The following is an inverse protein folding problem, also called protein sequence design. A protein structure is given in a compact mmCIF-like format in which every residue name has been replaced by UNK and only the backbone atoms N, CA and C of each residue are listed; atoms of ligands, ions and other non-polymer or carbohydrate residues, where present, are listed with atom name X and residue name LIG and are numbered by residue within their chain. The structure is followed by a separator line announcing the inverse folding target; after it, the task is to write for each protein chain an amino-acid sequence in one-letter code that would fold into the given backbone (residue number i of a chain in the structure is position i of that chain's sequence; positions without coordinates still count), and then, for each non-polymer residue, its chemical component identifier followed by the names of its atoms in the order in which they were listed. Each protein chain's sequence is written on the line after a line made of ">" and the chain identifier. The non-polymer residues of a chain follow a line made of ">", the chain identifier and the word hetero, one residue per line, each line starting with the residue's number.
data_IF_669877286268
#
_entry.id   IF_669877286268
#
_cell.length_a   1.000
_cell.length_b   1.000
_cell.length_c   1.000
_cell.angle_alpha   90.00
_cell.angle_beta   90.00
_cell.angle_gamma   90.00
#
_symmetry.space_group_name_H-M   'P 1'
#
loop_
_entity.id
_entity.type
_entity.pdbx_description
1 polymer ?
#
# COMPACT_ATOMS: atom_id res chain seq x y z
N UNK A 1 6.50 0.14 1.43
CA UNK A 1 5.80 -0.68 1.19
C UNK A 1 7.47 -1.48 1.59
N UNK A 2 7.25 -1.86 2.28
CA UNK A 2 7.99 -3.41 2.73
C UNK A 2 7.94 -3.63 3.71
N UNK A 3 6.96 -4.78 4.36
CA UNK A 3 6.86 -6.17 4.01
C UNK A 3 7.41 -6.34 5.31
N UNK A 4 7.23 -6.99 6.29
CA UNK A 4 7.86 -8.22 6.94
C UNK A 4 6.57 -8.15 8.19
N UNK A 5 5.38 -9.07 8.09
CA UNK A 5 4.92 -9.52 9.61
C UNK A 5 3.03 -9.43 8.99
N UNK A 6 2.93 -11.07 8.83
CA UNK A 6 1.89 -12.03 8.54
C UNK A 6 1.89 -11.91 6.53
N UNK A 7 1.87 -12.66 6.28
CA UNK A 7 2.09 -13.21 4.92
C UNK A 7 2.77 -12.83 4.03
N UNK A 8 3.86 -13.53 3.46
CA UNK A 8 4.79 -13.39 1.97
C UNK A 8 3.96 -12.77 1.01
N UNK A 9 4.35 -11.49 1.30
CA UNK A 9 3.96 -10.78 -0.32
C UNK A 9 4.93 -11.26 -1.16
N UNK A 10 4.76 -12.18 -2.15
CA UNK A 10 5.55 -12.31 -3.51
C UNK A 10 4.92 -11.39 -4.70
N UNK A 11 5.93 -10.86 -4.92
CA UNK A 11 6.33 -10.06 -6.13
C UNK A 11 5.68 -11.21 -7.75
N UNK A 12 4.55 -11.38 -8.01
CA UNK A 12 4.32 -12.09 -8.87
C UNK A 12 4.48 -11.30 -10.36
N UNK A 13 5.60 -11.99 -11.14
CA UNK A 13 6.53 -11.55 -12.59
C UNK A 13 5.27 -10.55 -12.62
N UNK A 14 5.93 -9.83 -14.31
CA UNK A 14 5.61 -9.13 -14.90
C UNK A 14 4.22 -9.30 -16.05
N UNK A 15 2.62 -8.90 -16.25
CA UNK A 15 1.72 -8.87 -17.25
C UNK A 15 2.44 -7.35 -18.16
N UNK A 16 2.26 -8.56 -19.48
CA UNK A 16 2.42 -7.58 -20.46
C UNK A 16 0.99 -7.82 -21.18
N UNK A 17 0.40 -6.89 -21.55
CA UNK A 17 -0.76 -6.31 -22.17
C UNK A 17 -0.03 -5.43 -23.30
N UNK A 18 -0.30 -5.87 -25.05
CA UNK A 18 0.45 -5.25 -26.17
C UNK A 18 -0.85 -4.02 -26.95
N UNK A 19 -0.67 -3.25 -26.04
CA UNK A 19 -1.66 -2.37 -26.94
C UNK A 19 -0.44 -1.48 -27.42
N UNK A 20 -0.63 -1.19 -28.56
CA UNK A 20 0.28 -0.06 -29.02
C UNK A 20 1.66 0.69 -28.61
N UNK A 21 2.46 0.11 -29.46
CA UNK A 21 4.17 0.30 -29.15
C UNK A 21 4.82 0.72 -27.79
N UNK A 22 3.67 0.35 -26.86
CA UNK A 22 4.60 0.56 -25.36
C UNK A 22 4.12 0.20 -24.72
N UNK A 23 5.30 -0.67 -23.97
CA UNK A 23 5.24 -2.18 -23.21
C UNK A 23 4.81 -1.63 -22.26
N UNK A 24 3.83 -1.14 -21.51
CA UNK A 24 2.94 -1.34 -20.08
C UNK A 24 3.25 -2.52 -19.10
N UNK A 25 4.61 -2.05 -18.10
CA UNK A 25 4.62 -3.37 -17.37
C UNK A 25 3.88 -2.93 -15.99
N UNK A 26 3.25 -4.02 -15.69
CA UNK A 26 2.48 -4.22 -14.55
C UNK A 26 2.74 -4.63 -13.70
N UNK A 27 3.39 -4.12 -12.76
CA UNK A 27 3.55 -4.82 -10.98
C UNK A 27 3.02 -4.96 -10.19
N UNK A 28 2.58 -6.58 -10.13
CA UNK A 28 0.83 -7.08 -9.07
C UNK A 28 1.23 -7.06 -7.61
N UNK A 29 0.86 -6.58 -6.77
CA UNK A 29 1.18 -7.15 -5.31
C UNK A 29 -0.16 -7.60 -4.61
N UNK A 30 0.06 -8.31 -4.15
CA UNK A 30 -1.08 -9.59 -3.61
C UNK A 30 -0.72 -9.71 -2.64
N UNK A 31 -1.97 -9.55 -1.56
CA UNK A 31 -1.60 -9.36 0.05
C UNK A 31 -2.75 -10.41 0.75
N UNK A 32 -2.78 -11.14 1.68
CA UNK A 32 -3.61 -11.83 2.35
C UNK A 32 -3.81 -11.08 3.58
N UNK A 33 -5.17 -11.30 3.38
CA UNK A 33 -5.74 -10.55 5.03
C UNK A 33 -6.75 -11.64 5.68
N UNK A 34 -5.68 -12.05 6.77
CA UNK A 34 -6.83 -13.27 7.72
C UNK A 34 -6.61 -12.45 9.00
N UNK A 35 -8.34 -12.47 10.15
CA UNK A 35 -8.63 -12.45 10.63
C UNK A 35 -8.29 -12.98 11.98
N UNK A 36 -7.74 -12.62 13.02
CA UNK A 36 -7.48 -13.39 14.36
C UNK A 36 -8.11 -14.28 14.93
N UNK A 37 -9.49 -13.52 15.35
CA UNK A 37 -10.78 -13.69 15.58
C UNK A 37 -11.74 -14.67 15.06
N UNK A 38 -11.64 -14.18 13.72
CA UNK A 38 -12.19 -15.04 12.67
C UNK A 38 -11.18 -15.91 11.69
N UNK A 39 -11.19 -17.25 12.51
CA UNK A 39 -10.20 -17.73 11.54
C UNK A 39 -10.95 -18.55 10.13
N UNK A 40 -12.36 -18.20 9.97
CA UNK A 40 -12.69 -18.85 8.44
C UNK A 40 -12.50 -17.71 7.87
N UNK A 41 -12.64 -16.65 8.31
CA UNK A 41 -12.27 -15.23 7.39
C UNK A 41 -10.42 -15.09 6.43
N UNK A 42 -10.57 -15.23 5.21
CA UNK A 42 -9.94 -15.35 4.33
C UNK A 42 -10.36 -14.33 3.07
N UNK A 43 -9.57 -13.35 3.17
CA UNK A 43 -9.52 -11.73 2.26
C UNK A 43 -8.21 -11.80 1.42
N UNK A 44 -8.29 -11.56 0.08
CA UNK A 44 -7.03 -11.34 -0.75
C UNK A 44 -7.24 -10.36 -1.54
N UNK A 45 -5.80 -9.62 -1.34
CA UNK A 45 -5.98 -8.12 -1.92
C UNK A 45 -5.35 -8.09 -2.97
N UNK A 46 -5.26 -7.90 -4.17
CA UNK A 46 -4.28 -7.49 -5.48
C UNK A 46 -4.25 -5.67 -5.84
N UNK A 47 -3.22 -5.26 -5.80
CA UNK A 47 -3.24 -4.15 -6.19
C UNK A 47 -2.19 -3.91 -7.57
N UNK A 48 -2.57 -2.83 -8.60
CA UNK A 48 -1.51 -3.31 -9.55
C UNK A 48 -1.44 -1.66 -10.33
N UNK A 49 -0.05 -1.51 -10.11
CA UNK A 49 0.66 -0.42 -10.47
C UNK A 49 1.33 -0.48 -11.60
N UNK A 50 1.32 0.64 -12.61
CA UNK A 50 1.88 0.63 -13.69
C UNK A 50 3.61 0.91 -13.69
N UNK A 51 4.48 -0.41 -13.64
CA UNK A 51 5.88 0.27 -13.49
C UNK A 51 6.52 1.66 -13.51
N UNK A 52 6.47 2.52 -14.29
CA UNK A 52 6.51 3.78 -14.89
C UNK A 52 5.82 4.83 -13.72
N UNK A 53 5.04 4.76 -13.03
CA UNK A 53 4.78 5.57 -11.37
C UNK A 53 5.46 4.66 -10.40
N UNK A 54 5.54 3.32 -10.26
CA UNK A 54 5.77 2.80 -8.97
C UNK A 54 7.72 3.74 -8.88
N UNK A 55 8.17 4.20 -9.19
CA UNK A 55 9.27 5.12 -8.22
C UNK A 55 8.37 6.24 -7.74
N UNK A 56 8.07 7.40 -8.57
CA UNK A 56 7.56 7.94 -7.94
C UNK A 56 6.10 7.95 -6.81
N UNK A 57 5.24 6.80 -6.57
CA UNK A 57 4.83 6.52 -5.85
C UNK A 57 5.52 5.47 -4.51
N UNK A 58 6.52 5.38 -4.69
CA UNK A 58 7.02 4.98 -3.22
C UNK A 58 8.10 5.67 -2.93
N UNK A 59 8.11 7.15 -3.96
CA UNK A 59 9.36 8.05 -3.42
C UNK A 59 8.25 8.91 -2.64
N UNK A 60 7.21 9.20 -3.21
CA UNK A 60 6.30 10.47 -2.56
C UNK A 60 5.94 9.54 -1.19
N UNK A 61 5.73 8.56 -1.30
CA UNK A 61 5.04 7.72 -0.11
C UNK A 61 6.03 7.56 0.97
N UNK A 62 7.40 7.73 0.60
CA UNK A 62 8.56 7.62 2.26
C UNK A 62 8.58 9.25 2.06
N UNK A 63 8.49 10.02 1.35
CA UNK A 63 8.52 11.62 1.50
C UNK A 63 7.20 12.39 2.32
N UNK A 64 5.88 11.36 2.42
CA UNK A 64 5.17 11.73 3.52
C UNK A 64 5.35 11.03 4.54
N UNK A 65 5.91 9.91 5.29
CA UNK A 65 6.37 9.50 6.19
C UNK A 65 7.24 9.91 7.16
N UNK A 66 8.37 10.32 6.07
CA UNK A 66 9.62 11.44 6.47
C UNK A 66 8.73 12.80 6.74
N UNK A 67 8.38 13.24 6.24
CA UNK A 67 7.46 15.09 6.67
C UNK A 67 6.58 14.25 7.97
N UNK A 68 5.98 13.64 8.18
CA UNK A 68 5.25 13.41 9.01
C UNK A 68 5.66 12.86 10.25
N UNK A 69 7.02 12.98 10.28
CA UNK A 69 7.92 12.70 11.66
C UNK A 69 7.78 10.70 11.71
N UNK A 70 7.14 10.50 10.65
CA UNK A 70 7.15 8.63 10.82
C UNK A 70 8.06 7.78 10.67
N UNK A 71 8.96 7.28 11.63
CA UNK A 71 10.30 6.11 11.50
C UNK A 71 10.08 4.92 10.18
N UNK A 72 10.67 5.45 9.06
CA UNK A 72 10.68 4.21 8.37
C UNK A 72 10.76 2.80 8.47
N UNK A 73 11.76 2.32 9.42
CA UNK A 73 11.85 1.34 9.73
C UNK A 73 10.34 0.38 10.46
N UNK A 74 9.39 1.45 11.10
CA UNK A 74 8.30 0.74 11.78
C UNK A 74 7.38 0.79 10.37
N UNK A 75 6.59 -0.25 10.20
CA UNK A 75 5.53 -0.34 8.74
C UNK A 75 4.26 1.05 9.23
N UNK A 76 3.90 1.15 8.18
CA UNK A 76 2.90 1.96 8.14
C UNK A 76 2.01 1.07 7.77
N UNK A 77 0.89 0.80 8.66
CA UNK A 77 -0.12 0.29 8.88
C UNK A 77 -1.89 1.08 9.56
N UNK A 78 -3.00 0.69 8.51
CA UNK A 78 -4.03 0.94 9.13
C UNK A 78 -3.87 1.27 10.92
N UNK A 79 -4.12 -0.15 11.07
CA UNK A 79 -4.19 -1.13 12.60
C UNK A 79 -3.90 0.35 13.68
N UNK A 80 -2.41 0.82 12.83
CA UNK A 80 -1.58 1.28 13.93
C UNK A 80 -1.76 2.95 14.00
N UNK A 81 -2.88 3.48 13.28
CA UNK A 81 -3.50 4.61 12.71
C UNK A 81 -3.60 5.51 14.78
N UNK A 82 -4.81 4.18 15.39
CA UNK A 82 -4.93 4.46 16.30
C UNK A 82 -4.36 3.91 17.70
N UNK A 83 -3.57 3.16 17.20
CA UNK A 83 -2.98 2.29 18.22
C UNK A 83 -2.07 2.82 19.45
N UNK A 84 -2.42 2.84 20.43
CA UNK A 84 -1.17 3.33 21.90
C UNK A 84 -0.17 2.35 21.89
N UNK A 85 -0.11 1.13 21.72
CA UNK A 85 0.81 -0.09 21.70
C UNK A 85 1.51 -0.34 20.15
N UNK A 86 1.22 -0.14 19.12
CA UNK A 86 1.48 -0.49 17.80
C UNK A 86 1.65 0.34 16.61
N UNK A 87 3.14 0.48 16.09
CA UNK A 87 3.50 1.15 14.96
C UNK A 87 4.55 2.40 15.46
N UNK A 88 4.38 3.83 15.49
CA UNK A 88 5.43 4.23 15.74
C UNK A 88 4.73 5.53 16.90
N UNK A 89 4.73 4.84 17.80
CA UNK A 89 4.19 5.17 18.92
C UNK A 89 4.59 7.15 19.31
N UNK A 90 5.71 7.57 19.24
CA UNK A 90 6.03 9.03 19.38
C UNK A 90 5.52 10.23 18.36
N UNK A 91 4.92 9.50 17.37
CA UNK A 91 3.77 10.49 16.56
C UNK A 91 2.93 10.61 17.48
N UNK A 92 2.32 11.51 17.40
CA UNK A 92 0.89 11.70 17.64
C UNK A 92 -0.48 11.43 17.09
N UNK A 93 -1.67 10.91 17.22
CA UNK A 93 -2.33 10.92 16.55
C UNK A 93 -2.72 11.56 15.27
N UNK A 94 -3.16 12.71 15.41
CA UNK A 94 -3.41 13.56 14.30
C UNK A 94 -2.49 13.89 13.43
N UNK A 95 -1.59 13.43 14.11
CA UNK A 95 -0.13 13.68 12.66
C UNK A 95 -0.30 12.25 11.80
N UNK A 96 -0.39 11.01 12.45
CA UNK A 96 -0.57 9.57 11.56
C UNK A 96 -1.85 9.93 10.65
N UNK A 97 -2.80 10.08 11.18
CA UNK A 97 -4.01 10.79 10.24
C UNK A 97 -3.76 11.31 8.84
N UNK A 98 -3.32 12.75 9.28
CA UNK A 98 -2.48 13.52 8.44
C UNK A 98 -1.70 13.07 7.14
N UNK A 99 -0.92 12.06 7.65
CA UNK A 99 0.52 11.11 7.22
C UNK A 99 -0.95 10.32 5.75
N UNK A 100 -1.65 9.50 6.71
CA UNK A 100 -2.56 8.63 6.15
C UNK A 100 -3.67 9.29 4.97
N UNK A 101 -4.09 10.51 4.81
CA UNK A 101 -4.56 11.58 4.26
C UNK A 101 -3.64 11.51 2.69
N UNK A 102 -2.36 12.51 3.65
CA UNK A 102 -1.26 12.78 1.91
C UNK A 102 -0.91 11.50 1.56
N UNK A 103 -1.02 10.16 1.97
CA UNK A 103 -0.81 9.00 1.15
C UNK A 103 -2.08 8.66 0.44
N UNK A 104 -2.81 9.02 0.86
CA UNK A 104 -4.17 8.77 -0.29
C UNK A 104 -4.55 9.79 -1.31
N UNK A 105 -4.21 10.58 -1.02
CA UNK A 105 -4.03 11.88 -1.70
C UNK A 105 -3.28 11.58 -2.98
N UNK A 106 -2.09 10.37 -2.64
CA UNK A 106 -1.25 10.34 -4.24
C UNK A 106 -2.27 9.44 -5.39
N UNK A 107 -3.10 8.89 -4.71
CA UNK A 107 -4.44 8.04 -5.87
C UNK A 107 -5.87 8.21 -6.12
N UNK A 108 -5.83 9.95 -5.73
CA UNK A 108 -7.68 10.18 -5.56
C UNK A 108 -7.74 10.53 -7.29
N UNK A 109 -6.80 10.61 -8.06
CA UNK A 109 -7.81 11.04 -9.46
C UNK A 109 -8.37 9.94 -10.58
N UNK A 110 -9.43 9.51 -10.34
CA UNK A 110 -10.18 7.94 -10.50
C UNK A 110 -9.64 7.91 -12.16
N UNK A 111 -9.04 9.10 -13.15
CA UNK A 111 -8.42 8.76 -13.95
C UNK A 111 -7.24 8.46 -14.49
N UNK A 112 -6.38 8.80 -13.52
CA UNK A 112 -5.22 8.48 -13.34
C UNK A 112 -4.45 7.68 -12.08
N UNK A 113 -5.49 6.80 -11.47
CA UNK A 113 -5.19 5.91 -10.59
C UNK A 113 -4.07 5.22 -10.71
N UNK A 114 -2.55 5.78 -10.04
CA UNK A 114 -1.13 5.01 -10.38
C UNK A 114 -1.78 3.75 -9.77
N UNK A 115 -2.65 3.52 -8.47
CA UNK A 115 -2.44 2.22 -8.13
C UNK A 115 -4.20 1.61 -8.18
N UNK A 116 -4.06 0.51 -8.52
CA UNK A 116 -5.45 -0.12 -8.92
C UNK A 116 -5.75 -0.88 -7.79
N UNK A 117 -7.04 -1.40 -7.10
CA UNK A 117 -7.23 -2.26 -6.14
C UNK A 117 -8.00 -3.11 -6.93
N UNK A 118 -7.82 -4.84 -7.34
CA UNK A 118 -8.59 -5.81 -7.39
C UNK A 118 -8.83 -6.37 -6.06
N UNK A 119 -10.24 -5.89 -5.72
CA UNK A 119 -10.80 -6.94 -4.50
C UNK A 119 -12.01 -7.62 -5.55
N UNK A 120 -11.60 -8.84 -4.56
CA UNK A 120 -13.41 -9.99 -5.06
C UNK A 120 -13.92 -10.19 -3.96
N UNK A 121 -14.77 -9.67 -3.72
CA UNK A 121 -15.64 -9.97 -2.50
C UNK A 121 -16.77 -11.56 -3.32
N UNK A 122 -15.96 -12.57 -2.35
CA UNK A 122 -16.66 -13.47 -2.84
C UNK A 122 -18.00 -13.95 -1.45
#
# INVERSE_FOLDING_TARGET
>A
MLLRGAGEARAVGPLCSKQKGVMLMLLAFVDETSDTKFKDYFGLCCATINSNFYRQIKDDFQRALKRGGWNTDIEFKGSYLFSALSGDTNVPIEKRIEIASDILALNTAKRNARVKFNVNSG
#
